data_IF_956303711210
#
_entry.id   IF_956303711210
#
_cell.length_a   1.000
_cell.length_b   1.000
_cell.length_c   1.000
_cell.angle_alpha   90.00
_cell.angle_beta   90.00
_cell.angle_gamma   90.00
#
_symmetry.space_group_name_H-M   'P 1'
#
loop_
_entity.id
_entity.type
_entity.pdbx_description
1 polymer ?
#
# COMPACT_ATOMS: atom_id res chain seq x y z
N UNK A 1 -22.88 4.48 -10.15
CA UNK A 1 -23.90 3.63 -11.13
C UNK A 1 -23.47 3.59 -12.38
N UNK A 2 -23.11 4.77 -13.12
CA UNK A 2 -22.50 4.73 -13.91
C UNK A 2 -21.09 3.48 -14.54
N UNK A 3 -20.45 3.41 -13.53
CA UNK A 3 -19.03 2.59 -13.69
C UNK A 3 -19.58 1.53 -14.08
N UNK A 4 -20.83 0.98 -13.04
CA UNK A 4 -21.73 -0.18 -13.36
C UNK A 4 -22.21 -0.55 -14.68
N UNK A 5 -22.37 0.87 -15.12
CA UNK A 5 -23.17 0.73 -16.82
C UNK A 5 -22.22 0.26 -17.45
N UNK A 6 -21.00 1.02 -17.27
CA UNK A 6 -19.81 1.11 -18.70
C UNK A 6 -19.06 -0.73 -18.32
N UNK A 7 -18.87 -1.22 -17.51
CA UNK A 7 -18.71 -2.56 -17.39
C UNK A 7 -19.21 -3.89 -17.38
N UNK A 8 -20.65 -3.35 -17.69
CA UNK A 8 -21.83 -4.70 -17.59
C UNK A 8 -21.78 -5.77 -16.18
N UNK A 9 -21.77 -4.79 -15.40
CA UNK A 9 -21.41 -5.66 -13.84
C UNK A 9 -22.65 -5.28 -13.27
N UNK A 10 -23.52 -5.95 -12.64
CA UNK A 10 -24.80 -6.01 -12.40
C UNK A 10 -24.61 -5.49 -10.27
N UNK A 11 -23.75 -5.85 -10.11
CA UNK A 11 -23.83 -6.12 -8.25
C UNK A 11 -21.95 -6.16 -8.51
N UNK A 12 -21.22 -4.68 -7.45
CA UNK A 12 -20.27 -4.87 -6.21
C UNK A 12 -19.95 -5.86 -5.28
N UNK A 13 -18.72 -5.60 -4.57
CA UNK A 13 -18.67 -6.60 -3.73
C UNK A 13 -19.00 -6.54 -2.57
N UNK A 14 -19.75 -5.13 -2.14
CA UNK A 14 -20.63 -4.28 -1.33
C UNK A 14 -21.93 -4.53 -1.59
N UNK A 15 -22.54 -4.38 -2.44
CA UNK A 15 -23.54 -5.49 -2.95
C UNK A 15 -23.84 -6.71 -2.64
N UNK A 16 -22.36 -7.89 -3.25
CA UNK A 16 -22.70 -9.12 -2.85
C UNK A 16 -22.47 -9.61 -1.58
N UNK A 17 -21.81 -8.55 -0.53
CA UNK A 17 -22.03 -8.85 1.31
C UNK A 17 -23.01 -8.75 1.77
N UNK A 18 -23.77 -7.62 1.11
CA UNK A 18 -25.09 -7.42 1.54
C UNK A 18 -26.26 -8.72 1.45
N UNK A 19 -26.26 -8.86 0.07
CA UNK A 19 -27.08 -10.22 -0.18
C UNK A 19 -26.84 -11.50 0.86
N UNK A 20 -25.56 -11.38 0.40
CA UNK A 20 -24.72 -12.84 1.74
C UNK A 20 -25.06 -12.59 2.71
N UNK A 21 -25.08 -11.60 3.68
CA UNK A 21 -25.60 -11.10 4.90
C UNK A 21 -27.19 -11.79 5.41
N UNK A 22 -27.72 -10.64 4.29
CA UNK A 22 -29.71 -11.45 4.26
C UNK A 22 -29.71 -12.89 4.32
N UNK A 23 -29.28 -13.33 3.22
CA UNK A 23 -29.33 -15.06 3.22
C UNK A 23 -28.65 -15.84 4.27
N UNK A 24 -28.17 -15.50 4.61
CA UNK A 24 -27.40 -16.07 5.99
C UNK A 24 -27.86 -15.63 7.55
N UNK A 25 -29.01 -14.70 7.29
CA UNK A 25 -29.84 -14.10 8.10
C UNK A 25 -31.16 -15.52 8.39
N UNK A 26 -31.61 -15.36 7.16
CA UNK A 26 -32.53 -16.68 6.68
C UNK A 26 -32.31 -18.12 7.18
N UNK A 27 -31.38 -18.35 6.79
CA UNK A 27 -30.75 -19.64 6.50
C UNK A 27 -30.50 -20.55 7.79
N UNK A 28 -31.06 -21.62 7.70
CA UNK A 28 -30.74 -22.47 9.44
C UNK A 28 -30.10 -23.87 8.61
N UNK A 29 -28.97 -23.81 7.94
CA UNK A 29 -28.34 -24.68 7.35
C UNK A 29 -26.99 -25.29 8.38
N UNK A 30 -26.72 -26.28 8.63
CA UNK A 30 -25.01 -26.04 9.74
C UNK A 30 -24.16 -25.36 8.76
N UNK A 31 -23.66 -24.26 9.58
CA UNK A 31 -22.17 -23.75 9.22
C UNK A 31 -21.32 -24.63 8.55
N UNK A 32 -20.35 -24.36 7.35
CA UNK A 32 -19.47 -25.47 7.02
C UNK A 32 -18.13 -24.90 8.07
N UNK A 33 -17.86 -23.41 8.08
CA UNK A 33 -16.39 -23.05 9.15
C UNK A 33 -16.60 -22.50 10.44
N UNK A 34 -16.17 -23.00 11.12
CA UNK A 34 -16.39 -22.83 12.62
C UNK A 34 -15.50 -21.68 13.37
N UNK A 35 -14.54 -21.61 12.16
CA UNK A 35 -13.08 -20.67 12.37
C UNK A 35 -13.00 -20.12 11.57
N UNK A 36 -12.74 -18.62 11.33
CA UNK A 36 -12.43 -17.87 10.43
C UNK A 36 -11.40 -17.10 10.62
N UNK A 37 -9.92 -16.83 10.32
CA UNK A 37 -8.87 -16.45 10.04
C UNK A 37 -9.22 -15.46 8.46
N UNK A 38 -8.86 -13.75 9.22
CA UNK A 38 -8.95 -12.81 8.06
C UNK A 38 -7.80 -11.71 7.79
N UNK A 39 -6.95 -12.29 7.39
CA UNK A 39 -5.62 -11.26 7.10
C UNK A 39 -5.85 -10.06 5.93
N UNK A 40 -5.39 -8.94 6.39
CA UNK A 40 -5.33 -7.88 5.25
C UNK A 40 -6.73 -7.23 5.80
N UNK A 41 -7.34 -7.86 6.85
CA UNK A 41 -8.62 -7.42 7.29
C UNK A 41 -9.05 -5.50 7.26
N UNK A 42 -8.14 -4.80 6.93
CA UNK A 42 -8.42 -2.95 6.99
C UNK A 42 -9.43 -2.91 5.20
N UNK A 43 -9.28 -4.19 4.63
CA UNK A 43 -10.07 -4.31 3.39
C UNK A 43 -10.99 -4.33 3.63
N UNK A 44 -12.14 -4.97 4.31
CA UNK A 44 -12.99 -5.33 4.38
C UNK A 44 -14.06 -4.35 4.63
N UNK A 45 -15.41 -4.07 4.03
CA UNK A 45 -16.56 -3.73 4.62
C UNK A 45 -16.87 -3.84 5.63
N UNK A 46 -17.64 -2.81 6.51
CA UNK A 46 -18.31 -3.46 7.99
C UNK A 46 -19.55 -4.12 7.43
N UNK A 47 -19.80 -4.41 6.08
CA UNK A 47 -21.21 -5.48 5.46
C UNK A 47 -20.34 -6.57 5.41
N UNK A 48 -19.00 -6.56 4.72
CA UNK A 48 -18.31 -7.90 4.93
C UNK A 48 -18.10 -8.88 5.68
N UNK A 49 -17.90 -8.10 6.92
CA UNK A 49 -17.36 -8.63 8.25
C UNK A 49 -18.41 -8.96 9.24
N UNK A 50 -20.03 -8.20 8.65
CA UNK A 50 -21.12 -8.46 9.06
C UNK A 50 -21.26 -10.14 8.68
N UNK A 51 -21.36 -10.31 7.33
CA UNK A 51 -21.81 -11.51 6.65
C UNK A 51 -20.61 -12.77 7.26
N UNK A 52 -19.52 -12.41 7.27
CA UNK A 52 -18.71 -13.29 7.72
C UNK A 52 -18.67 -13.81 9.07
N UNK A 53 -19.54 -12.90 9.85
CA UNK A 53 -19.77 -13.32 11.60
C UNK A 53 -21.15 -13.77 11.28
N UNK A 54 -22.10 -13.95 10.50
CA UNK A 54 -23.22 -14.86 10.38
C UNK A 54 -22.79 -16.18 9.77
N UNK A 55 -21.59 -16.27 9.05
CA UNK A 55 -21.37 -17.60 8.58
C UNK A 55 -20.52 -18.50 9.57
N UNK A 56 -20.31 -18.30 10.52
CA UNK A 56 -19.89 -18.92 11.27
C UNK A 56 -21.32 -19.91 12.75
N UNK A 57 -21.02 -20.54 13.14
CA UNK A 57 -22.30 -21.09 14.52
C UNK A 57 -21.60 -20.14 15.96
N UNK A 58 -22.60 -20.17 16.80
CA UNK A 58 -22.58 -19.43 18.12
C UNK A 58 -21.44 -19.62 18.81
N UNK A 59 -21.26 -20.80 18.62
CA UNK A 59 -19.34 -21.49 19.38
C UNK A 59 -18.40 -21.23 18.23
N UNK A 60 -18.52 -20.41 17.19
CA UNK A 60 -17.60 -20.41 16.38
C UNK A 60 -16.46 -19.10 16.37
N UNK A 61 -15.30 -19.15 16.30
CA UNK A 61 -14.65 -17.97 15.99
C UNK A 61 -14.07 -17.05 14.63
N UNK A 62 -14.17 -15.81 14.97
CA UNK A 62 -13.16 -14.87 14.11
C UNK A 62 -11.74 -14.32 14.60
N UNK A 63 -10.60 -14.51 13.77
CA UNK A 63 -9.37 -13.95 14.14
C UNK A 63 -9.18 -12.98 12.79
N UNK A 64 -9.46 -11.80 13.43
CA UNK A 64 -8.66 -10.92 12.51
C UNK A 64 -7.50 -10.20 12.72
N UNK A 65 -6.63 -10.06 11.18
CA UNK A 65 -5.43 -9.71 11.43
C UNK A 65 -5.37 -8.34 10.42
N UNK A 66 -4.83 -7.54 10.62
CA UNK A 66 -4.86 -5.98 9.87
C UNK A 66 -4.16 -4.56 10.65
N UNK A 67 -3.73 -3.78 9.58
CA UNK A 67 -2.72 -2.89 9.32
C UNK A 67 -3.74 -1.44 9.36
N UNK A 68 -3.74 -0.74 10.28
CA UNK A 68 -5.29 0.14 10.07
C UNK A 68 -3.87 1.62 9.32
N UNK A 69 -2.76 1.64 9.72
CA UNK A 69 -2.25 2.49 9.14
C UNK A 69 -1.87 2.36 7.31
N UNK A 70 -2.46 0.70 6.96
CA UNK A 70 -1.62 0.36 5.57
C UNK A 70 -3.63 0.51 4.61
N UNK A 71 -4.74 1.42 5.46
CA UNK A 71 -6.41 1.37 5.02
C UNK A 71 -6.36 2.38 3.81
N UNK A 72 -5.96 1.62 2.73
CA UNK A 72 -6.14 2.71 1.51
C UNK A 72 -7.59 2.63 0.72
N UNK A 73 -8.34 1.79 1.12
CA UNK A 73 -9.80 1.39 0.60
C UNK A 73 -10.81 1.75 2.10
N UNK A 74 -11.94 2.54 1.44
CA UNK A 74 -13.10 2.10 2.38
C UNK A 74 -12.92 3.35 3.49
N UNK A 75 -13.92 3.37 4.52
CA UNK A 75 -14.08 3.80 5.75
C UNK A 75 -13.58 2.99 7.04
N UNK A 76 -13.62 4.15 7.96
CA UNK A 76 -12.97 3.08 9.43
C UNK A 76 -14.09 2.25 9.84
N UNK A 77 -13.73 0.86 10.28
CA UNK A 77 -14.68 -0.07 10.72
C UNK A 77 -14.52 0.33 12.23
N UNK A 78 -15.94 0.60 12.40
CA UNK A 78 -16.07 0.40 13.72
C UNK A 78 -16.42 -1.23 14.43
N UNK A 79 -15.67 -1.96 15.13
CA UNK A 79 -15.53 -3.47 15.69
C UNK A 79 -16.71 -3.60 15.73
N UNK A 80 -17.87 -3.14 16.44
CA UNK A 80 -18.87 -2.87 16.97
C UNK A 80 -20.41 -3.02 16.07
N UNK A 81 -20.06 -1.93 14.79
CA UNK A 81 -21.13 -2.12 13.30
C UNK A 81 -20.68 -3.36 13.28
N UNK A 82 -19.61 -4.00 12.90
CA UNK A 82 -19.16 -5.02 12.52
C UNK A 82 -19.73 -6.59 13.03
N UNK A 83 -20.27 -6.27 14.00
CA UNK A 83 -20.65 -7.43 14.50
C UNK A 83 -20.08 -8.09 15.61
N UNK A 84 -18.73 -7.53 16.07
CA UNK A 84 -17.69 -7.74 17.28
C UNK A 84 -17.98 -7.10 18.52
N UNK A 85 -18.68 -7.73 19.60
CA UNK A 85 -18.77 -6.89 20.52
C UNK A 85 -18.18 -7.03 22.11
N UNK A 86 -17.48 -8.68 21.45
CA UNK A 86 -16.76 -8.81 23.05
C UNK A 86 -15.39 -8.74 22.19
N UNK A 87 -14.79 -8.27 21.06
CA UNK A 87 -13.52 -8.56 20.54
C UNK A 87 -12.46 -8.25 21.65
N UNK A 88 -11.25 -9.54 21.52
CA UNK A 88 -10.12 -9.19 22.31
C UNK A 88 -9.22 -8.68 21.40
N UNK A 89 -8.54 -7.87 21.46
CA UNK A 89 -7.76 -6.62 20.76
C UNK A 89 -6.05 -7.18 20.75
N UNK A 90 -5.40 -7.36 20.33
CA UNK A 90 -3.96 -7.74 20.50
C UNK A 90 -3.15 -6.86 19.63
N UNK A 91 -2.16 -5.72 20.35
CA UNK A 91 -1.64 -5.53 19.17
C UNK A 91 -0.14 -5.75 19.37
N UNK A 92 0.55 -5.77 17.88
CA UNK A 92 1.58 -6.36 17.85
C UNK A 92 2.82 -4.90 17.28
N UNK A 93 3.38 -4.71 18.41
CA UNK A 93 4.23 -3.28 17.95
C UNK A 93 5.70 -3.52 17.44
N UNK A 94 6.22 -4.92 17.36
CA UNK A 94 7.22 -5.64 16.72
C UNK A 94 7.53 -5.24 15.28
N UNK A 95 8.20 -4.50 14.74
CA UNK A 95 8.48 -4.10 13.12
C UNK A 95 9.50 -5.18 12.53
N UNK A 96 9.93 -6.50 12.25
CA UNK A 96 10.26 -7.52 11.77
C UNK A 96 10.91 -7.32 10.28
N UNK A 97 10.05 -6.23 9.80
CA UNK A 97 10.46 -6.25 8.08
C UNK A 97 11.74 -5.23 7.44
N UNK A 98 11.28 -3.88 8.34
CA UNK A 98 12.19 -2.57 7.41
C UNK A 98 13.39 -2.50 8.41
N UNK A 99 14.59 -2.25 7.75
CA UNK A 99 15.58 -1.60 8.90
C UNK A 99 14.55 -0.09 9.42
N UNK A 100 15.40 0.17 10.81
CA UNK A 100 15.45 1.29 11.73
C UNK A 100 15.29 2.42 10.79
N UNK A 101 15.89 2.77 9.67
CA UNK A 101 16.00 3.87 9.01
C UNK A 101 14.43 4.20 8.46
N UNK A 102 14.26 2.90 7.80
CA UNK A 102 12.98 2.91 6.56
C UNK A 102 11.90 2.70 7.62
N UNK A 103 11.99 2.21 8.79
CA UNK A 103 10.63 2.46 9.96
C UNK A 103 10.51 3.75 10.46
N UNK A 104 11.65 4.63 10.45
CA UNK A 104 11.03 5.80 11.09
C UNK A 104 10.45 6.84 10.17
N UNK A 105 11.13 6.77 8.51
CA UNK A 105 10.35 7.29 7.65
C UNK A 105 8.89 7.03 7.73
N UNK A 106 8.74 5.82 7.74
CA UNK A 106 7.62 5.49 7.72
C UNK A 106 6.55 5.84 9.13
N UNK A 107 7.27 6.32 10.30
CA UNK A 107 6.90 6.42 11.19
C UNK A 107 6.59 8.16 11.28
N UNK A 108 7.73 8.72 10.21
CA UNK A 108 7.52 10.07 10.25
C UNK A 108 6.17 10.21 8.97
N UNK A 109 6.31 9.71 7.95
CA UNK A 109 4.72 9.98 7.13
C UNK A 109 3.81 9.88 8.26
N UNK A 110 3.70 8.95 8.68
CA UNK A 110 2.29 8.66 9.53
C UNK A 110 1.87 9.61 10.70
N UNK A 111 2.94 10.10 11.00
CA UNK A 111 2.62 11.50 11.86
C UNK A 111 1.90 12.94 11.14
N UNK A 112 2.16 12.95 9.78
CA UNK A 112 1.98 14.29 8.83
C UNK A 112 0.53 14.42 9.25
N UNK A 113 0.12 15.48 8.96
CA UNK A 113 -1.24 16.39 9.07
C UNK A 113 -2.20 15.76 8.02
N UNK A 114 -1.70 15.24 7.17
CA UNK A 114 -2.91 14.28 6.19
C UNK A 114 -3.30 13.01 6.34
N UNK A 115 -2.30 12.31 7.11
CA UNK A 115 -2.39 11.13 7.64
C UNK A 115 -3.24 11.52 8.91
N UNK A 116 -4.65 10.62 8.56
CA UNK A 116 -5.70 10.70 9.30
C UNK A 116 -5.36 10.95 11.49
N UNK A 117 -5.23 11.45 12.02
CA UNK A 117 -4.98 11.69 13.43
C UNK A 117 -5.84 10.66 14.05
N UNK A 118 -6.61 10.24 13.70
CA UNK A 118 -8.06 9.24 14.34
C UNK A 118 -7.42 7.84 14.27
N UNK A 119 -6.79 7.35 13.76
CA UNK A 119 -5.99 6.34 13.98
C UNK A 119 -5.44 5.77 14.99
N UNK A 120 -5.52 4.78 15.44
CA UNK A 120 -4.91 3.94 16.81
C UNK A 120 -4.30 3.31 15.63
N UNK A 121 -2.90 4.35 15.17
CA UNK A 121 -1.89 3.91 14.91
C UNK A 121 -0.84 3.32 15.93
N UNK A 122 -0.89 1.83 15.79
CA UNK A 122 0.11 1.68 17.02
C UNK A 122 1.84 2.02 16.53
N UNK A 123 2.36 3.17 17.63
CA UNK A 123 4.09 3.45 17.07
C UNK A 123 4.67 2.04 17.07
N UNK A 124 5.13 1.51 16.13
CA UNK A 124 5.53 0.17 15.81
C UNK A 124 7.39 0.34 16.65
N UNK A 125 7.61 -0.71 17.70
CA UNK A 125 8.94 -0.97 18.13
C UNK A 125 10.27 -0.62 16.91
N UNK A 126 10.47 0.34 17.23
CA UNK A 126 11.81 -0.05 16.24
C UNK A 126 12.46 -1.04 16.06
N UNK A 127 13.04 -1.29 14.80
CA UNK A 127 13.51 -2.80 14.25
C UNK A 127 15.03 -2.76 14.97
N UNK A 128 15.22 -4.11 14.87
CA UNK A 128 16.47 -4.23 15.95
C UNK A 128 17.70 -3.89 14.38
N UNK A 129 17.25 -4.49 13.37
CA UNK A 129 18.17 -4.20 12.22
C UNK A 129 18.26 -2.69 11.46
N UNK A 130 19.68 -2.45 11.78
CA UNK A 130 19.80 -1.15 11.16
C UNK A 130 20.04 -1.40 9.56
N UNK A 131 20.30 -0.01 8.85
CA UNK A 131 20.65 -0.41 7.59
C UNK A 131 21.12 1.36 6.56
N UNK A 132 21.31 1.48 5.26
CA UNK A 132 21.18 2.41 4.92
C UNK A 132 20.07 3.38 5.24
N UNK A 133 20.02 4.74 5.68
CA UNK A 133 19.45 5.83 5.47
C UNK A 133 18.58 6.07 3.66
N UNK A 134 17.20 6.00 3.60
CA UNK A 134 16.64 6.08 2.89
C UNK A 134 17.29 7.79 2.24
N UNK A 135 17.47 7.33 0.57
CA UNK A 135 18.03 8.26 -0.12
C UNK A 135 17.12 9.26 -0.62
N UNK A 136 17.21 10.24 -0.66
CA UNK A 136 16.20 11.65 -1.11
C UNK A 136 17.01 11.82 -2.28
N UNK A 137 16.70 12.09 -3.99
CA UNK A 137 18.05 12.56 -4.77
C UNK A 137 16.65 13.39 -5.57
N UNK A 138 17.52 14.54 -5.60
CA UNK A 138 17.05 15.72 -6.66
C UNK A 138 17.20 15.86 -8.22
N UNK A 139 17.01 15.72 -9.01
CA UNK A 139 16.69 15.89 -10.65
C UNK A 139 16.50 17.01 -11.22
N UNK A 140 17.29 17.31 -12.47
CA UNK A 140 17.12 18.50 -13.13
C UNK A 140 15.88 18.45 -13.77
N UNK A 141 15.43 16.70 -14.51
CA UNK A 141 14.09 16.63 -14.87
C UNK A 141 13.75 14.88 -14.85
N UNK A 142 12.36 14.66 -15.38
CA UNK A 142 11.93 13.13 -15.34
C UNK A 142 12.92 11.65 -16.03
N UNK A 143 13.49 12.69 -16.81
CA UNK A 143 13.79 11.45 -18.14
C UNK A 143 15.39 11.53 -17.69
N UNK A 144 15.87 12.01 -16.84
CA UNK A 144 17.25 11.86 -16.23
C UNK A 144 17.00 11.04 -15.18
N UNK A 145 15.83 11.57 -14.08
CA UNK A 145 15.36 10.87 -12.84
C UNK A 145 15.45 9.37 -13.49
N UNK A 146 14.84 8.79 -14.21
CA UNK A 146 14.54 7.78 -14.54
C UNK A 146 15.62 6.96 -15.56
N UNK A 147 16.62 7.65 -16.32
CA UNK A 147 18.03 7.28 -16.57
C UNK A 147 19.08 6.42 -15.79
N UNK A 148 19.13 7.43 -14.88
CA UNK A 148 19.81 7.27 -13.76
C UNK A 148 19.94 5.64 -12.96
N UNK A 149 18.30 5.61 -12.88
CA UNK A 149 18.28 4.26 -12.06
C UNK A 149 18.43 3.43 -12.48
N UNK A 150 18.67 3.27 -13.81
CA UNK A 150 18.95 2.26 -15.26
C UNK A 150 20.06 0.86 -14.52
N UNK A 151 21.29 2.34 -14.31
CA UNK A 151 21.93 1.15 -14.19
C UNK A 151 21.76 0.57 -11.80
N UNK A 152 21.32 1.14 -11.60
CA UNK A 152 21.05 0.87 -9.56
C UNK A 152 20.28 -0.43 -10.14
N UNK A 153 19.48 -0.39 -10.93
CA UNK A 153 18.32 -1.57 -10.88
C UNK A 153 19.16 -2.75 -11.85
N UNK A 154 20.22 -2.35 -12.84
CA UNK A 154 20.61 -3.74 -12.96
C UNK A 154 21.58 -3.78 -12.12
N UNK A 155 22.29 -3.11 -11.79
CA UNK A 155 23.51 -4.01 -10.48
C UNK A 155 22.35 -4.51 -9.40
N UNK A 156 21.09 -3.79 -8.51
CA UNK A 156 20.84 -4.75 -7.57
C UNK A 156 19.82 -6.13 -7.98
N UNK A 157 19.09 -6.47 -8.69
CA UNK A 157 18.26 -7.05 -9.48
C UNK A 157 18.69 -8.74 -9.52
N UNK A 158 20.26 -8.55 -9.57
CA UNK A 158 21.17 -9.33 -9.68
C UNK A 158 21.05 -10.26 -8.80
N UNK A 159 20.91 -9.79 -7.46
CA UNK A 159 21.28 -10.47 -6.41
C UNK A 159 19.76 -10.19 -5.24
N UNK A 160 18.94 -9.68 -5.56
CA UNK A 160 18.59 -8.71 -5.05
C UNK A 160 16.88 -8.64 -5.74
N UNK A 161 15.50 -8.51 -5.07
CA UNK A 161 14.23 -7.98 -5.37
C UNK A 161 13.98 -6.79 -5.27
N UNK A 162 14.26 -6.31 -6.29
CA UNK A 162 14.13 -4.51 -6.80
C UNK A 162 12.74 -4.24 -7.24
N UNK A 163 11.61 -3.16 -6.64
CA UNK A 163 10.51 -2.75 -6.92
C UNK A 163 10.96 -1.64 -7.28
N UNK A 164 10.23 -1.06 -8.72
CA UNK A 164 10.17 0.31 -8.76
C UNK A 164 8.54 0.89 -8.73
N UNK A 165 8.22 1.45 -8.01
CA UNK A 165 6.66 1.85 -7.42
C UNK A 165 6.34 3.15 -8.08
N UNK A 166 5.04 3.61 -9.04
CA UNK A 166 4.64 4.76 -9.29
C UNK A 166 3.42 5.07 -9.04
N UNK A 167 2.69 5.67 -8.97
CA UNK A 167 1.52 6.54 -8.85
C UNK A 167 0.32 5.63 -9.50
N UNK A 168 0.76 5.17 -11.30
CA UNK A 168 -0.29 4.96 -11.91
C UNK A 168 0.10 4.55 -13.27
N UNK A 169 -0.75 3.68 -13.65
CA UNK A 169 -0.39 2.49 -14.91
C UNK A 169 0.19 3.16 -15.72
N UNK A 170 0.09 4.14 -16.75
CA UNK A 170 0.78 5.10 -17.60
C UNK A 170 2.66 4.95 -17.38
N UNK A 171 2.72 5.42 -16.03
CA UNK A 171 4.12 5.60 -15.75
C UNK A 171 4.39 4.33 -15.30
N UNK A 172 3.63 3.37 -14.97
CA UNK A 172 4.26 1.62 -15.04
C UNK A 172 4.77 1.04 -16.37
N UNK A 173 3.38 1.63 -17.40
CA UNK A 173 3.76 1.25 -18.66
C UNK A 173 5.35 1.92 -19.48
N UNK A 174 5.70 3.04 -18.62
CA UNK A 174 6.63 3.95 -19.33
C UNK A 174 7.86 3.41 -18.83
N UNK A 175 7.95 3.08 -17.41
CA UNK A 175 9.26 2.38 -16.74
C UNK A 175 9.64 1.45 -17.57
N UNK A 176 8.48 0.15 -17.86
CA UNK A 176 8.89 -0.78 -17.95
C UNK A 176 9.00 -0.76 -19.73
N UNK A 177 9.02 -0.12 -20.20
CA UNK A 177 9.21 0.47 -22.06
C UNK A 177 11.13 0.84 -21.80
N UNK A 178 11.03 1.21 -20.74
CA UNK A 178 12.42 2.12 -20.52
C UNK A 178 13.74 0.96 -20.04
N UNK A 179 12.83 0.42 -19.29
CA UNK A 179 13.97 -0.80 -18.80
C UNK A 179 14.07 -2.07 -20.32
N UNK A 180 13.04 -2.67 -20.54
CA UNK A 180 13.30 -2.97 -22.01
C UNK A 180 14.16 -2.49 -22.78
N UNK A 181 14.16 -1.54 -23.11
CA UNK A 181 14.92 -0.61 -24.19
C UNK A 181 16.62 -0.76 -23.39
N UNK A 182 17.22 -1.00 -22.15
CA UNK A 182 18.38 -1.37 -21.32
C UNK A 182 17.91 -2.34 -21.41
N UNK A 183 17.53 -3.36 -22.60
CA UNK A 183 17.51 -4.96 -22.12
C UNK A 183 17.49 -5.55 -21.05
N UNK A 184 16.66 -4.94 -20.09
CA UNK A 184 16.14 -5.41 -18.34
C UNK A 184 14.87 -5.69 -18.93
N UNK A 185 14.74 -7.21 -18.14
CA UNK A 185 13.40 -7.68 -18.04
C UNK A 185 12.83 -7.93 -16.49
N UNK A 186 11.43 -6.88 -16.62
CA UNK A 186 11.02 -6.93 -15.68
C UNK A 186 9.07 -7.28 -15.37
N UNK A 187 9.02 -7.61 -14.54
CA UNK A 187 7.70 -8.19 -14.06
C UNK A 187 6.86 -6.88 -13.60
N UNK A 188 5.61 -7.04 -14.09
CA UNK A 188 4.49 -6.00 -13.90
C UNK A 188 3.69 -6.04 -12.76
N UNK A 189 3.37 -5.52 -11.44
CA UNK A 189 3.12 -5.81 -10.61
C UNK A 189 1.27 -5.46 -10.83
N UNK A 190 0.32 -6.56 -11.38
CA UNK A 190 -0.86 -6.77 -11.41
C UNK A 190 -1.42 -7.51 -10.31
N UNK A 191 -2.91 -7.22 -10.72
CA UNK A 191 -4.07 -8.19 -9.33
C UNK A 191 -4.12 -9.66 -10.64
N UNK A 192 -3.21 -9.93 -11.41
CA UNK A 192 -3.30 -11.24 -12.43
C UNK A 192 -2.15 -12.53 -12.06
N UNK A 193 -1.50 -11.79 -10.14
CA UNK A 193 -0.11 -12.74 -10.67
C UNK A 193 -0.46 -13.80 -9.71
N UNK A 194 -0.34 -14.84 -10.30
CA UNK A 194 -0.69 -16.33 -10.32
C UNK A 194 0.50 -16.87 -9.49
N UNK A 195 1.62 -16.10 -9.58
CA UNK A 195 2.82 -17.06 -8.26
C UNK A 195 3.48 -15.43 -8.18
N UNK A 196 3.82 -15.10 -7.11
CA UNK A 196 4.52 -14.52 -6.69
C UNK A 196 5.94 -14.96 -6.43
N UNK A 197 7.12 -14.40 -7.33
CA UNK A 197 8.47 -14.96 -7.76
C UNK A 197 9.26 -14.39 -6.21
N UNK A 198 9.87 -15.33 -5.46
CA UNK A 198 10.71 -14.21 -4.27
C UNK A 198 12.67 -14.48 -4.93
N UNK A 199 12.68 -15.02 -6.24
CA UNK A 199 14.02 -15.10 -7.11
C UNK A 199 14.11 -13.13 -7.13
N UNK A 200 15.57 -13.08 -7.11
CA UNK A 200 16.13 -11.81 -7.26
C UNK A 200 15.78 -11.45 -9.26
N UNK A 201 15.35 -10.18 -8.96
CA UNK A 201 14.76 -9.05 -10.41
C UNK A 201 14.09 -8.03 -10.38
N UNK A 202 13.64 -7.52 -10.85
CA UNK A 202 12.73 -6.52 -11.17
C UNK A 202 11.76 -6.38 -11.31
N UNK A 203 10.36 -5.68 -10.54
CA UNK A 203 9.40 -5.54 -10.94
C UNK A 203 8.82 -4.46 -10.79
N UNK A 204 8.17 -3.78 -11.69
CA UNK A 204 7.53 -2.05 -11.74
C UNK A 204 5.83 -2.42 -11.30
N UNK A 205 5.14 -1.89 -10.50
CA UNK A 205 4.07 -1.50 -10.13
C UNK A 205 3.85 0.03 -9.78
N UNK A 206 2.18 0.12 -9.11
CA UNK A 206 1.82 1.17 -8.86
C UNK A 206 1.70 0.75 -7.57
N UNK A 207 1.55 2.00 -6.06
CA UNK A 207 1.67 1.44 -4.95
C UNK A 207 0.39 1.02 -3.97
N UNK A 208 -0.38 1.19 -4.99
CA UNK A 208 -1.84 0.01 -5.17
C UNK A 208 -1.24 -1.17 -5.36
N UNK A 209 -0.86 -1.80 -6.39
CA UNK A 209 -0.25 -3.25 -6.70
C UNK A 209 0.81 -3.59 -6.22
N UNK A 210 1.82 -3.16 -5.32
CA UNK A 210 2.79 -3.30 -4.34
C UNK A 210 2.28 -3.71 -2.46
N UNK A 211 0.84 -3.58 -2.62
CA UNK A 211 0.17 -3.42 -1.14
C UNK A 211 -0.04 -5.53 -1.36
N UNK A 212 0.70 -5.99 0.18
CA UNK A 212 1.13 -7.19 0.53
C UNK A 212 2.50 -8.00 0.12
N UNK A 213 2.84 -7.02 -0.30
CA UNK A 213 4.29 -7.36 -1.18
C UNK A 213 5.67 -6.78 -0.49
N UNK A 214 6.66 -7.04 -0.84
CA UNK A 214 8.24 -6.74 0.09
C UNK A 214 8.89 -6.89 -0.70
N UNK A 215 10.07 -6.27 -0.81
CA UNK A 215 10.84 -6.30 -1.70
C UNK A 215 12.15 -5.63 -1.18
N UNK A 216 13.74 -6.41 -1.44
CA UNK A 216 14.68 -5.90 -0.67
C UNK A 216 15.17 -4.35 -0.90
N UNK A 217 14.59 -3.52 -1.94
CA UNK A 217 14.82 -2.49 -2.49
C UNK A 217 13.84 -1.80 -3.31
N UNK A 218 13.64 -0.61 -2.64
CA UNK A 218 12.67 -0.02 -3.69
C UNK A 218 13.03 1.11 -3.75
N UNK A 219 12.58 1.21 -4.96
CA UNK A 219 12.38 3.09 -5.78
C UNK A 219 10.93 3.85 -6.29
N UNK A 220 11.49 4.89 -5.56
CA UNK A 220 10.15 5.44 -5.70
C UNK A 220 10.78 6.74 -6.51
N UNK A 221 10.11 6.89 -8.02
CA UNK A 221 10.59 8.14 -8.54
C UNK A 221 9.40 8.77 -8.83
N UNK A 222 9.73 9.71 -9.15
CA UNK A 222 8.62 11.28 -9.26
C UNK A 222 7.78 11.55 -8.49
N UNK A 223 8.44 11.73 -7.35
CA UNK A 223 8.01 12.17 -6.12
C UNK A 223 7.81 13.75 -5.58
N UNK A 224 6.96 14.39 -7.38
CA UNK A 224 7.50 15.80 -6.85
C UNK A 224 6.27 16.20 -6.97
N UNK A 225 5.59 17.65 -6.48
CA UNK A 225 4.50 18.22 -6.54
C UNK A 225 3.69 18.55 -7.10
N UNK A 226 3.87 17.85 -8.45
CA UNK A 226 2.64 18.53 -9.71
C UNK A 226 2.44 16.26 -10.43
N UNK A 227 3.03 15.79 -9.82
CA UNK A 227 2.38 14.21 -9.75
C UNK A 227 1.50 13.71 -8.52
N UNK A 228 2.36 14.46 -7.28
CA UNK A 228 1.40 14.13 -5.86
C UNK A 228 1.22 15.27 -5.36
N UNK A 229 -0.17 15.54 -4.56
CA UNK A 229 -1.05 14.24 -5.35
C UNK A 229 -1.49 14.59 -6.48
N UNK A 230 -2.23 12.99 -7.24
CA UNK A 230 -2.55 13.37 -8.62
C UNK A 230 -3.88 14.37 -9.12
N UNK A 231 -4.09 15.35 -10.26
CA UNK A 231 -4.97 16.67 -10.41
C UNK A 231 -6.43 15.55 -10.73
N UNK A 232 -5.79 14.05 -11.17
CA UNK A 232 -7.46 13.49 -11.49
C UNK A 232 -7.76 12.86 -9.84
N UNK A 233 -7.02 12.72 -9.24
CA UNK A 233 -7.46 12.57 -7.75
C UNK A 233 -8.16 13.70 -6.89
N UNK A 234 -7.98 15.04 -7.31
CA UNK A 234 -8.42 15.77 -6.65
C UNK A 234 -9.92 16.50 -7.27
N UNK A 235 -9.41 15.94 -8.74
CA UNK A 235 -10.84 16.33 -9.39
C UNK A 235 -12.31 15.26 -9.08
N UNK A 236 -11.29 13.85 -8.60
CA UNK A 236 -12.56 13.05 -8.69
C UNK A 236 -13.07 12.82 -7.17
N UNK A 237 -12.41 13.30 -6.51
CA UNK A 237 -13.02 14.18 -4.81
C UNK A 237 -13.47 15.32 -4.32
N UNK A 238 -13.30 16.08 -5.53
CA UNK A 238 -13.87 17.68 -5.38
C UNK A 238 -13.27 17.87 -4.29
N UNK A 239 -12.37 17.59 -3.67
CA UNK A 239 -11.68 17.26 -2.06
C UNK A 239 -9.91 17.47 -2.29
N UNK A 240 -9.58 18.55 -2.10
CA UNK A 240 -7.68 18.36 -1.76
C UNK A 240 -7.28 17.49 -0.68
N UNK A 241 -7.82 17.96 0.50
CA UNK A 241 -7.44 17.17 1.33
C UNK A 241 -7.87 15.94 1.49
N UNK A 242 -8.72 15.50 0.89
CA UNK A 242 -8.96 14.01 1.02
C UNK A 242 -8.53 13.55 -0.04
N UNK A 243 -7.86 13.81 -0.80
CA UNK A 243 -6.90 13.76 -2.09
C UNK A 243 -5.80 13.48 -1.70
N UNK A 244 -4.95 14.07 -0.39
CA UNK A 244 -3.87 14.44 0.35
C UNK A 244 -3.81 13.35 1.46
N UNK A 245 -4.89 12.99 1.98
CA UNK A 245 -5.24 12.24 2.70
C UNK A 245 -5.34 10.55 2.17
N UNK A 246 -5.67 10.18 1.17
CA UNK A 246 -5.67 8.69 0.62
C UNK A 246 -4.28 8.33 -0.26
N UNK A 247 -3.34 9.46 -0.44
CA UNK A 247 -2.00 9.82 -1.09
C UNK A 247 -0.99 9.58 -0.48
N UNK A 248 -1.36 10.11 0.64
CA UNK A 248 -0.24 9.72 1.84
C UNK A 248 0.15 8.73 2.08
N UNK A 249 -1.43 7.68 2.86
CA UNK A 249 -1.53 6.30 2.91
C UNK A 249 -0.75 5.38 1.67
N UNK A 250 -0.67 5.63 0.52
CA UNK A 250 -0.14 5.02 -0.66
C UNK A 250 1.08 5.47 -0.58
N UNK A 251 1.85 6.48 -0.17
CA UNK A 251 3.80 6.39 0.00
C UNK A 251 4.04 5.84 1.32
N UNK A 252 3.52 5.95 2.15
CA UNK A 252 3.46 5.47 3.17
C UNK A 252 3.59 3.60 2.85
N UNK A 253 2.26 3.26 2.00
CA UNK A 253 2.50 2.17 1.44
C UNK A 253 3.63 1.34 0.78
N UNK A 254 4.13 2.13 0.05
CA UNK A 254 4.90 2.12 -1.02
C UNK A 254 6.56 2.25 -0.19
N UNK A 255 6.88 3.26 1.02
CA UNK A 255 7.53 3.01 1.66
C UNK A 255 8.11 1.78 2.82
N UNK A 256 6.97 1.56 3.00
CA UNK A 256 7.03 0.17 3.92
C UNK A 256 7.45 -0.95 3.95
N UNK A 257 7.01 -0.94 1.90
CA UNK A 257 7.13 -2.43 1.72
C UNK A 257 8.98 -2.78 1.26
N UNK A 258 9.35 -1.50 1.18
CA UNK A 258 11.31 -1.67 1.25
C UNK A 258 11.43 -2.49 2.62
N UNK A 259 12.71 -3.12 2.56
CA UNK A 259 13.36 -4.62 3.38
C UNK A 259 14.43 -3.32 4.07
N UNK A 260 15.47 -3.22 3.08
CA UNK A 260 16.78 -2.99 3.34
C UNK A 260 17.05 -1.47 2.31
N UNK A 261 16.78 -1.46 1.11
CA UNK A 261 17.26 -0.13 0.56
C UNK A 261 15.56 0.44 0.01
N UNK A 262 16.27 1.82 0.29
CA UNK A 262 14.98 2.78 -0.35
C UNK A 262 15.14 4.07 -1.01
N UNK A 263 15.28 4.33 -2.38
CA UNK A 263 15.45 5.51 -3.17
C UNK A 263 14.26 5.97 -3.48
N UNK A 264 14.19 7.47 -3.08
CA UNK A 264 13.08 8.36 -3.70
C UNK A 264 13.03 8.96 -4.00
N UNK A 265 12.91 9.46 -5.54
CA UNK A 265 13.65 10.71 -6.05
C UNK A 265 12.40 11.62 -7.29
N UNK A 266 13.43 12.88 -7.57
CA UNK A 266 12.30 14.05 -7.95
C UNK A 266 12.34 14.70 -8.53
N UNK A 267 11.90 15.45 -9.85
CA UNK A 267 12.69 16.72 -10.21
C UNK A 267 11.75 17.92 -10.09
N UNK A 268 12.08 19.17 -9.61
CA UNK A 268 11.32 20.17 -9.63
C UNK A 268 11.03 20.35 -7.86
N UNK A 269 9.71 20.71 -7.82
CA UNK A 269 9.82 20.60 -6.03
C UNK A 269 9.09 19.07 -5.41
N UNK A 270 9.49 18.58 -4.55
CA UNK A 270 9.21 17.63 -3.34
C UNK A 270 7.56 17.59 -2.92
N UNK A 271 7.13 16.70 -3.57
CA UNK A 271 5.54 16.15 -2.52
C UNK A 271 5.68 16.84 -1.29
N UNK A 272 4.86 17.19 -0.85
CA UNK A 272 4.24 17.83 0.40
C UNK A 272 3.68 16.54 1.19
N UNK A 273 3.94 14.96 0.10
CA UNK A 273 3.12 14.00 1.07
C UNK A 273 4.26 13.39 2.15
N UNK A 274 5.93 13.62 1.70
CA UNK A 274 6.97 13.45 2.59
C UNK A 274 7.66 14.32 3.79
N UNK A 275 8.13 13.73 4.59
CA UNK A 275 8.69 14.93 5.62
C UNK A 275 9.54 15.37 5.09
N UNK A 276 10.09 16.54 5.60
CA UNK A 276 11.31 17.44 5.35
C UNK A 276 12.34 17.55 6.57
N UNK A 277 11.83 16.41 7.73
CA UNK A 277 12.45 16.59 9.11
C UNK A 277 13.93 16.40 8.98
N UNK A 278 15.50 16.99 9.80
CA UNK A 278 16.56 16.46 9.07
C UNK A 278 16.51 14.80 10.06
N UNK A 279 17.64 14.20 9.08
CA UNK A 279 17.88 12.82 9.68
C UNK A 279 17.04 11.66 9.23
N UNK A 280 16.24 12.09 8.37
CA UNK A 280 15.22 11.17 7.62
C UNK A 280 16.00 10.87 6.56
N UNK A 281 16.93 11.22 5.63
CA UNK A 281 16.91 10.85 4.41
C UNK A 281 18.81 11.01 4.31
N UNK A 282 18.99 10.29 3.28
CA UNK A 282 20.94 10.91 2.75
C UNK A 282 20.25 11.93 1.32
N UNK A 283 20.53 13.00 1.15
CA UNK A 283 20.27 13.90 0.32
C UNK A 283 21.32 13.68 -1.00
N UNK A 284 20.56 14.66 -1.77
CA UNK A 284 21.41 14.04 -3.21
C UNK A 284 21.02 14.88 -4.32
N UNK A 285 21.94 15.80 -4.74
CA UNK A 285 21.48 16.97 -5.67
C UNK A 285 22.41 15.97 -7.44
N UNK A 286 21.78 15.77 -8.42
CA UNK A 286 21.83 15.41 -9.59
C UNK A 286 21.55 15.86 -10.70
#
# INVERSE_FOLDING_TARGET
MELRKKHNRKYDLEDLAYYVREELTIDDTVRMYKHIIIDEGQDFSPTMLQSLSKAIPSDGSITYFGDVAQQIYGSRISWRAAGFRNAKIWRFRQNYRNTREIANLGLAISKMPFFNEDADLIEPLFPRASGPMPALIKFEDEETELDYFIDDVKEYSQTQQVAVLVRDRGTVTHVISKLSLAGLRSQELNGDLSRWNTDPGISVGTYHSAKGLEFDTIILPFCNKERLPSEDKILALESREEALSDEIKLIYVGVTRARRGLFISYSGELTELLPTDDGLYQEFEV
#
